data_IF_199454634162
#
_entry.id   IF_199454634162
#
_cell.length_a   1.000
_cell.length_b   1.000
_cell.length_c   1.000
_cell.angle_alpha   90.00
_cell.angle_beta   90.00
_cell.angle_gamma   90.00
#
_symmetry.space_group_name_H-M   'P 1'
#
loop_
_entity.id
_entity.type
_entity.pdbx_description
1 polymer ?
#
# COMPACT_ATOMS: atom_id res chain seq x y z
N UNK A 1 -29.10 -33.70 28.50
CA UNK A 1 -28.28 -34.54 27.69
C UNK A 1 -28.28 -33.06 26.15
N UNK A 2 -27.19 -32.80 26.82
CA UNK A 2 -26.70 -31.56 25.88
C UNK A 2 -25.37 -31.69 24.91
N UNK A 3 -26.15 -31.86 23.42
CA UNK A 3 -25.30 -32.39 22.81
C UNK A 3 -24.36 -31.31 22.33
N UNK A 4 -22.84 -31.72 22.38
CA UNK A 4 -21.40 -30.55 22.03
C UNK A 4 -21.26 -30.94 20.81
N UNK A 5 -21.72 -31.00 19.50
CA UNK A 5 -20.92 -31.22 18.67
C UNK A 5 -21.03 -29.71 17.37
N UNK A 6 -20.71 -28.84 17.71
CA UNK A 6 -20.29 -27.48 16.62
C UNK A 6 -18.87 -27.36 16.28
N UNK A 7 -17.74 -27.36 16.64
CA UNK A 7 -16.91 -26.84 16.55
C UNK A 7 -16.19 -27.58 15.00
N UNK A 8 -16.50 -29.08 15.35
CA UNK A 8 -15.65 -30.20 14.32
C UNK A 8 -16.22 -29.65 12.91
N UNK A 9 -17.76 -29.38 12.68
CA UNK A 9 -18.55 -29.58 11.86
C UNK A 9 -18.19 -28.13 10.96
N UNK A 10 -17.49 -27.11 11.44
CA UNK A 10 -17.48 -25.77 11.08
C UNK A 10 -16.30 -26.18 10.31
N UNK A 11 -15.07 -26.59 11.00
CA UNK A 11 -13.71 -26.68 10.35
C UNK A 11 -14.06 -27.88 9.25
N UNK A 12 -14.64 -28.91 9.46
CA UNK A 12 -14.70 -29.56 7.69
C UNK A 12 -15.53 -29.16 7.16
N UNK A 13 -16.37 -28.24 6.94
CA UNK A 13 -17.17 -27.44 6.01
C UNK A 13 -16.29 -26.33 5.34
N UNK A 14 -15.23 -25.92 6.19
CA UNK A 14 -13.97 -24.93 5.62
C UNK A 14 -12.89 -25.92 5.24
N UNK A 15 -12.82 -26.89 5.49
CA UNK A 15 -11.77 -27.78 4.53
C UNK A 15 -12.26 -28.12 3.60
N UNK A 16 -13.81 -28.54 3.12
CA UNK A 16 -14.69 -28.88 2.12
C UNK A 16 -14.79 -27.84 1.49
N UNK A 17 -14.70 -26.61 1.47
CA UNK A 17 -14.97 -25.00 1.13
C UNK A 17 -13.40 -25.04 -0.11
N UNK A 18 -12.41 -25.37 1.20
CA UNK A 18 -10.38 -25.32 0.42
C UNK A 18 -10.53 -26.17 -0.89
N UNK A 19 -10.90 -27.72 -0.20
CA UNK A 19 -11.25 -28.49 -0.93
C UNK A 19 -12.20 -28.31 -2.87
N UNK A 20 -12.46 -27.28 -2.74
CA UNK A 20 -13.50 -26.89 -4.31
C UNK A 20 -12.37 -25.41 -4.95
N UNK A 21 -11.95 -24.93 -4.37
CA UNK A 21 -11.23 -23.75 -4.92
C UNK A 21 -9.69 -24.08 -5.83
N UNK A 22 -9.62 -25.41 -5.65
CA UNK A 22 -8.56 -26.05 -5.92
C UNK A 22 -8.17 -26.67 -7.49
N UNK A 23 -9.18 -25.81 -8.30
CA UNK A 23 -9.15 -25.84 -10.10
C UNK A 23 -8.53 -25.31 -10.78
N UNK A 24 -7.84 -24.17 -9.94
CA UNK A 24 -7.42 -23.27 -11.18
C UNK A 24 -5.85 -23.87 -11.34
N UNK A 25 -5.22 -23.34 -12.61
CA UNK A 25 -4.10 -23.44 -13.22
C UNK A 25 -2.72 -23.35 -12.01
N UNK A 26 -2.27 -24.07 -11.27
CA UNK A 26 -0.55 -24.15 -10.54
C UNK A 26 0.39 -23.63 -12.18
N UNK A 27 1.03 -23.04 -11.39
CA UNK A 27 2.43 -22.52 -13.05
C UNK A 27 3.56 -22.99 -12.36
N UNK A 28 4.72 -23.67 -12.49
CA UNK A 28 5.56 -24.08 -12.75
C UNK A 28 6.31 -22.81 -13.32
N UNK A 29 6.61 -21.76 -12.40
CA UNK A 29 7.22 -20.50 -12.97
C UNK A 29 8.05 -20.18 -11.74
N UNK A 30 8.95 -19.36 -12.03
CA UNK A 30 9.65 -18.56 -11.04
C UNK A 30 9.37 -17.62 -9.86
N UNK A 31 7.98 -16.93 -10.62
CA UNK A 31 7.64 -15.86 -9.84
C UNK A 31 6.92 -16.64 -8.61
N UNK A 32 6.60 -18.15 -8.45
CA UNK A 32 6.01 -19.01 -7.79
C UNK A 32 6.29 -19.89 -6.91
N UNK A 33 8.12 -19.61 -7.36
CA UNK A 33 8.89 -20.92 -6.63
C UNK A 33 8.75 -20.09 -5.39
N UNK A 34 8.90 -20.81 -4.61
CA UNK A 34 8.71 -20.96 -2.80
C UNK A 34 10.52 -21.22 -2.07
N UNK A 35 10.91 -22.11 -3.14
CA UNK A 35 12.11 -22.63 -2.55
C UNK A 35 13.50 -21.96 -2.45
N UNK A 36 12.99 -20.36 -2.66
CA UNK A 36 13.89 -19.60 -2.38
C UNK A 36 13.95 -18.70 -1.13
N UNK A 37 14.51 -18.15 -0.26
CA UNK A 37 14.78 -17.02 0.86
C UNK A 37 14.26 -15.90 0.46
N UNK A 38 13.18 -15.38 1.05
CA UNK A 38 13.17 -14.05 1.11
C UNK A 38 14.41 -13.09 1.13
N UNK A 39 14.40 -11.85 1.28
CA UNK A 39 15.45 -11.04 2.08
C UNK A 39 15.80 -10.89 4.06
N UNK A 40 16.76 -11.65 3.96
CA UNK A 40 16.77 -11.50 5.41
C UNK A 40 16.60 -10.41 6.24
N UNK A 41 15.82 -10.63 7.15
CA UNK A 41 15.99 -9.04 7.69
C UNK A 41 17.20 -8.95 8.65
N UNK A 42 17.84 -7.90 8.74
CA UNK A 42 18.81 -7.49 9.32
C UNK A 42 18.87 -5.97 9.93
N UNK A 43 19.39 -5.82 11.24
CA UNK A 43 19.79 -4.45 11.46
C UNK A 43 21.10 -3.73 11.02
N UNK A 44 20.61 -2.73 10.49
CA UNK A 44 21.63 -2.02 9.70
C UNK A 44 22.43 -0.76 10.49
N UNK A 45 23.22 -0.67 10.54
CA UNK A 45 24.21 1.01 10.94
C UNK A 45 23.56 2.16 9.83
N UNK A 46 23.39 2.12 9.12
CA UNK A 46 22.90 3.50 8.03
C UNK A 46 22.15 3.20 6.74
N UNK A 47 21.56 3.99 6.61
CA UNK A 47 20.40 3.79 5.19
C UNK A 47 21.22 3.73 3.71
N UNK A 48 22.88 3.88 3.65
CA UNK A 48 23.55 3.78 2.75
C UNK A 48 24.10 1.62 2.35
N UNK A 49 23.90 1.81 3.72
CA UNK A 49 23.93 -0.04 3.86
C UNK A 49 22.73 -0.67 3.77
N UNK A 50 21.87 -0.26 4.04
CA UNK A 50 20.48 -0.53 3.63
C UNK A 50 19.97 -0.65 2.36
N UNK A 51 20.12 0.42 1.59
CA UNK A 51 20.20 0.31 0.48
C UNK A 51 21.37 -0.43 -0.67
N UNK A 52 22.47 -0.76 -0.35
CA UNK A 52 23.01 -1.70 -1.38
C UNK A 52 23.22 -2.98 -1.16
N UNK A 53 22.72 -3.34 0.21
CA UNK A 53 22.50 -4.49 0.61
C UNK A 53 20.68 -5.15 -0.14
N UNK A 54 19.60 -4.37 -0.19
CA UNK A 54 18.99 -4.77 -0.33
C UNK A 54 19.21 -4.80 -2.06
N UNK A 55 19.74 -3.03 -2.68
CA UNK A 55 19.86 -3.60 -4.22
C UNK A 55 20.67 -5.01 -4.52
N UNK A 56 21.68 -5.14 -4.00
CA UNK A 56 22.38 -6.74 -4.11
C UNK A 56 21.85 -7.37 -4.18
N UNK A 57 21.07 -7.69 -3.30
CA UNK A 57 19.78 -8.61 -3.15
C UNK A 57 18.94 -8.95 -4.21
N UNK A 58 18.46 -7.37 -4.83
CA UNK A 58 17.30 -7.91 -5.62
C UNK A 58 18.17 -8.09 -7.14
N UNK A 59 19.10 -7.47 -7.43
CA UNK A 59 19.87 -8.04 -8.46
C UNK A 59 20.05 -9.54 -8.72
N UNK A 60 20.60 -10.39 -7.75
CA UNK A 60 20.63 -11.91 -7.48
C UNK A 60 19.26 -12.20 -7.60
N UNK A 61 18.03 -11.76 -6.95
CA UNK A 61 17.27 -12.90 -6.47
C UNK A 61 15.75 -12.20 -7.20
N UNK A 62 15.85 -10.97 -7.87
CA UNK A 62 14.57 -10.37 -8.81
C UNK A 62 14.36 -11.12 -9.77
N UNK A 63 13.33 -12.06 -10.13
CA UNK A 63 12.75 -12.31 -11.60
C UNK A 63 12.28 -11.35 -12.43
N UNK A 64 12.87 -10.72 -13.48
CA UNK A 64 12.68 -9.82 -14.28
C UNK A 64 12.07 -9.82 -15.16
N UNK A 65 10.95 -9.08 -15.79
CA UNK A 65 9.57 -9.12 -16.56
C UNK A 65 10.17 -8.38 -17.93
N UNK A 66 11.34 -7.89 -17.69
CA UNK A 66 11.75 -7.39 -19.27
C UNK A 66 13.30 -7.34 -19.52
N UNK A 67 13.43 -6.78 -20.19
CA UNK A 67 15.26 -6.90 -20.62
C UNK A 67 16.23 -5.41 -19.93
N UNK A 68 15.30 -4.67 -19.48
CA UNK A 68 15.75 -3.34 -19.27
C UNK A 68 15.38 -3.53 -17.52
N UNK A 69 16.55 -4.66 -17.31
CA UNK A 69 16.57 -4.88 -15.52
C UNK A 69 17.08 -3.57 -14.48
N UNK A 70 17.69 -2.97 -15.08
CA UNK A 70 18.44 -1.72 -14.62
C UNK A 70 17.09 -0.64 -13.96
N UNK A 71 15.91 -0.63 -15.08
CA UNK A 71 14.93 0.39 -14.75
C UNK A 71 14.15 -0.49 -13.74
N UNK A 72 13.89 -1.45 -14.00
CA UNK A 72 13.19 -2.70 -12.77
C UNK A 72 14.07 -2.47 -11.43
N UNK A 73 15.23 -2.86 -11.00
CA UNK A 73 15.90 -2.51 -10.10
C UNK A 73 15.68 -1.15 -9.86
N UNK A 74 16.04 0.00 -10.62
CA UNK A 74 15.61 1.24 -9.47
C UNK A 74 14.27 2.00 -9.09
N UNK A 75 13.10 1.25 -9.28
CA UNK A 75 11.68 0.89 -9.24
C UNK A 75 11.66 0.38 -8.06
N UNK A 76 11.99 -0.74 -7.52
CA UNK A 76 12.30 -1.47 -6.57
C UNK A 76 13.63 -1.22 -5.34
N UNK A 77 14.22 -0.40 -5.84
CA UNK A 77 15.42 -0.46 -5.03
C UNK A 77 14.94 0.37 -3.55
N UNK A 78 15.37 0.85 -2.30
CA UNK A 78 14.54 1.49 -1.54
C UNK A 78 15.66 2.82 -2.12
N UNK A 79 15.24 4.44 -1.92
CA UNK A 79 15.74 5.55 -1.89
C UNK A 79 15.98 6.47 -0.87
N UNK A 80 16.96 7.66 -1.46
CA UNK A 80 16.92 8.37 -0.28
C UNK A 80 16.61 10.08 -1.28
N UNK A 81 16.07 11.01 -1.11
CA UNK A 81 15.83 12.33 -1.28
C UNK A 81 16.71 13.26 -0.54
N UNK A 82 17.76 13.71 -1.08
CA UNK A 82 17.74 15.00 -0.28
C UNK A 82 17.31 16.58 -0.57
N UNK A 83 16.70 17.43 0.69
CA UNK A 83 16.20 18.52 0.74
C UNK A 83 16.98 19.28 -0.62
N UNK A 84 16.33 20.31 -1.27
CA UNK A 84 17.15 21.37 -2.36
C UNK A 84 18.28 22.37 -0.76
N UNK A 85 17.97 22.63 0.32
CA UNK A 85 18.44 23.08 1.04
C UNK A 85 19.38 22.54 2.17
N UNK A 86 20.33 22.11 1.51
CA UNK A 86 20.98 20.67 2.66
C UNK A 86 21.86 21.16 3.68
N UNK A 87 21.32 22.76 4.22
CA UNK A 87 22.60 23.22 5.18
C UNK A 87 22.24 23.39 6.40
N UNK A 88 20.82 22.92 6.77
CA UNK A 88 20.63 22.05 8.22
C UNK A 88 19.39 21.67 8.31
N UNK A 89 19.37 20.29 7.78
CA UNK A 89 18.20 19.46 8.16
C UNK A 89 17.84 18.89 8.83
N UNK A 90 16.68 19.32 9.39
CA UNK A 90 16.02 18.86 10.88
C UNK A 90 15.59 17.76 10.40
N UNK A 91 14.73 17.72 9.76
CA UNK A 91 12.95 16.86 9.37
C UNK A 91 13.39 15.87 8.28
N UNK A 92 13.13 14.23 8.73
CA UNK A 92 13.42 13.69 8.22
C UNK A 92 11.98 12.25 7.97
N UNK A 93 11.73 12.10 6.80
CA UNK A 93 10.64 11.09 6.65
C UNK A 93 10.75 10.35 6.21
N UNK A 94 9.91 8.87 6.67
CA UNK A 94 10.33 7.91 5.91
C UNK A 94 9.08 7.36 5.30
N UNK A 95 8.75 6.84 4.33
CA UNK A 95 7.57 6.14 3.19
C UNK A 95 7.60 4.47 3.80
N UNK A 96 6.55 4.23 3.22
CA UNK A 96 6.13 2.55 4.15
C UNK A 96 5.57 2.15 2.83
N UNK A 97 5.63 1.61 1.80
CA UNK A 97 4.89 0.84 0.73
C UNK A 97 3.60 -0.02 1.37
N UNK A 98 2.90 -0.42 0.92
CA UNK A 98 1.68 -1.13 0.89
C UNK A 98 2.32 -3.01 -0.20
N UNK A 99 1.17 -3.74 0.66
CA UNK A 99 1.17 -5.31 0.30
C UNK A 99 1.01 -4.89 -1.28
N UNK A 100 2.47 -5.98 -1.69
CA UNK A 100 2.99 -6.42 -3.02
C UNK A 100 3.10 -5.14 -4.11
N UNK A 101 3.68 -4.20 -3.43
CA UNK A 101 4.10 -2.55 -3.97
C UNK A 101 5.50 -2.87 -3.83
N UNK A 102 5.98 -1.75 -3.72
CA UNK A 102 7.34 -1.24 -4.02
C UNK A 102 7.75 0.01 -3.52
N UNK A 103 8.83 0.65 -3.25
CA UNK A 103 9.26 1.87 -2.43
C UNK A 103 8.60 3.07 -3.78
N UNK A 104 9.15 2.60 -4.92
CA UNK A 104 8.24 3.62 -6.04
C UNK A 104 7.46 4.42 -5.87
N UNK A 105 6.37 3.54 -5.05
CA UNK A 105 4.95 3.80 -4.65
C UNK A 105 4.65 5.66 -4.70
N UNK A 106 6.08 5.91 -3.72
CA UNK A 106 5.90 7.69 -3.09
C UNK A 106 6.97 8.27 -4.38
N UNK A 107 7.11 7.97 -5.15
CA UNK A 107 8.33 8.63 -6.04
C UNK A 107 7.73 10.02 -6.13
N UNK A 108 6.15 10.40 -6.48
CA UNK A 108 6.01 12.01 -6.58
C UNK A 108 5.66 12.42 -5.02
N UNK A 109 5.48 12.12 -4.78
CA UNK A 109 4.76 12.44 -3.08
C UNK A 109 6.61 12.59 -1.97
N UNK A 110 7.40 11.58 -2.58
CA UNK A 110 8.48 12.15 -1.80
C UNK A 110 9.29 13.18 -2.32
N UNK A 111 9.37 13.27 -3.52
CA UNK A 111 9.49 14.64 -4.36
C UNK A 111 9.14 16.10 -3.44
N UNK A 112 7.74 15.82 -3.32
CA UNK A 112 7.13 17.38 -2.48
C UNK A 112 7.50 17.38 -1.31
N UNK A 113 7.91 16.13 -0.26
CA UNK A 113 8.10 16.10 1.04
C UNK A 113 9.92 16.54 1.27
N UNK A 114 10.34 16.30 -0.34
CA UNK A 114 12.45 17.05 0.04
C UNK A 114 11.96 18.30 -0.66
N UNK A 115 11.30 18.74 -1.41
CA UNK A 115 11.11 20.29 -1.89
C UNK A 115 10.88 21.32 -0.03
N UNK A 116 10.02 20.33 0.11
CA UNK A 116 9.11 21.04 1.56
C UNK A 116 10.38 21.01 2.77
N UNK A 117 11.49 20.47 2.42
CA UNK A 117 12.70 20.55 3.73
C UNK A 117 12.63 18.99 4.05
N UNK A 118 12.51 18.56 3.70
CA UNK A 118 12.55 16.89 4.44
C UNK A 118 13.21 15.88 3.60
N UNK A 119 14.41 15.52 4.23
CA UNK A 119 15.24 13.80 4.40
C UNK A 119 14.49 13.23 4.20
N UNK A 120 14.34 12.57 3.18
CA UNK A 120 13.17 11.79 2.50
C UNK A 120 14.10 10.17 2.31
N UNK A 121 13.34 9.30 3.04
CA UNK A 121 13.41 7.77 2.47
C UNK A 121 12.41 6.83 2.46
N UNK A 122 12.27 6.49 1.11
CA UNK A 122 11.63 4.87 0.98
C UNK A 122 12.10 3.94 0.60
N UNK A 123 11.49 2.89 2.11
CA UNK A 123 11.61 1.89 2.32
C UNK A 123 11.26 0.45 1.30
N UNK A 124 11.82 -0.60 1.00
CA UNK A 124 11.51 -1.69 0.81
C UNK A 124 11.37 -2.71 2.10
N UNK A 125 10.02 -3.04 1.91
CA UNK A 125 9.63 -4.45 3.05
C UNK A 125 9.98 -5.92 2.61
N UNK A 126 10.79 -6.46 3.50
CA UNK A 126 10.57 -7.68 2.91
C UNK A 126 9.39 -8.91 2.44
N UNK A 127 9.90 -9.19 1.79
CA UNK A 127 9.25 -10.52 0.70
C UNK A 127 8.77 -9.65 -0.76
N UNK A 128 9.26 -8.23 -0.66
CA UNK A 128 8.85 -7.31 -1.87
C UNK A 128 10.07 -7.42 -2.85
N UNK A 129 9.58 -6.65 -4.01
CA UNK A 129 10.63 -6.08 -5.04
C UNK A 129 10.99 -7.40 -5.50
N UNK A 130 10.98 -8.39 -5.47
CA UNK A 130 12.05 -9.88 -6.27
C UNK A 130 10.98 -10.77 -6.74
N UNK A 131 10.22 -10.94 -6.21
CA UNK A 131 8.80 -12.22 -6.51
C UNK A 131 7.62 -12.49 -5.64
N UNK A 132 6.58 -12.91 -6.00
CA UNK A 132 5.57 -12.64 -5.10
C UNK A 132 5.68 -14.02 -4.11
N UNK A 133 6.37 -15.14 -4.72
CA UNK A 133 6.67 -15.86 -3.89
C UNK A 133 7.32 -15.64 -2.29
N UNK A 134 8.25 -15.03 -2.36
CA UNK A 134 9.12 -14.39 -1.42
C UNK A 134 8.25 -13.72 0.17
N UNK A 135 6.99 -13.47 -0.46
CA UNK A 135 5.86 -13.20 0.86
C UNK A 135 5.61 -14.43 0.85
N UNK A 136 5.71 -15.66 1.16
CA UNK A 136 5.02 -16.46 1.48
C UNK A 136 5.89 -17.47 3.16
N UNK A 137 7.53 -16.73 3.36
CA UNK A 137 7.66 -16.46 4.39
C UNK A 137 7.99 -15.78 5.88
N UNK A 138 7.39 -14.50 5.30
CA UNK A 138 7.18 -13.59 5.87
C UNK A 138 6.36 -13.66 6.95
N UNK A 139 6.59 -12.87 8.10
CA UNK A 139 6.04 -12.25 9.01
C UNK A 139 6.19 -10.81 9.21
N UNK A 140 4.69 -10.50 10.28
CA UNK A 140 4.72 -9.18 10.35
C UNK A 140 5.58 -8.39 10.86
N UNK A 141 6.12 -9.24 11.82
CA UNK A 141 7.52 -9.01 12.66
C UNK A 141 8.52 -8.63 11.96
N UNK A 142 9.12 -9.17 10.76
CA UNK A 142 10.03 -8.74 9.65
C UNK A 142 9.98 -7.63 9.19
N UNK A 143 8.51 -6.91 9.08
CA UNK A 143 8.04 -5.42 8.40
C UNK A 143 8.47 -4.50 9.66
N UNK A 144 7.57 -4.86 10.91
CA UNK A 144 7.65 -4.20 11.65
C UNK A 144 9.20 -3.82 12.23
N UNK A 145 10.29 -4.56 12.00
CA UNK A 145 11.94 -4.54 12.63
C UNK A 145 12.23 -3.61 11.57
N UNK A 146 11.94 -3.57 10.05
CA UNK A 146 12.39 -3.20 9.20
C UNK A 146 12.01 -1.18 9.22
N UNK A 147 10.50 -0.86 9.68
CA UNK A 147 10.30 0.16 9.80
C UNK A 147 10.92 0.71 11.45
N UNK A 148 11.01 0.08 12.22
CA UNK A 148 11.75 -0.17 13.52
C UNK A 148 13.44 0.97 13.15
N UNK A 149 14.17 -0.09 12.71
CA UNK A 149 15.26 -0.20 12.21
C UNK A 149 15.43 1.10 11.49
N UNK A 150 14.65 1.49 10.28
CA UNK A 150 14.76 2.70 9.35
C UNK A 150 14.98 3.80 10.39
N UNK A 151 14.22 3.59 11.03
CA UNK A 151 13.33 4.76 12.38
C UNK A 151 14.58 4.98 13.38
N UNK A 152 15.49 4.10 14.00
CA UNK A 152 16.31 4.82 14.63
C UNK A 152 17.89 4.72 14.04
N UNK A 153 18.06 4.77 13.00
CA UNK A 153 18.85 5.14 11.33
C UNK A 153 18.59 6.30 11.63
N UNK A 154 17.59 7.23 10.72
CA UNK A 154 17.26 8.62 11.12
C UNK A 154 17.14 9.06 12.18
N UNK A 155 16.79 8.59 13.11
CA UNK A 155 16.98 9.20 15.09
C UNK A 155 18.24 9.56 15.18
N UNK A 156 19.17 8.29 15.24
CA UNK A 156 20.55 8.43 15.25
C UNK A 156 21.53 9.72 14.30
N UNK A 157 21.00 10.03 13.12
CA UNK A 157 21.49 11.31 12.06
C UNK A 157 20.94 12.49 12.82
N UNK A 158 20.15 12.68 14.31
CA UNK A 158 19.61 13.60 14.53
C UNK A 158 18.78 14.36 13.86
N UNK A 159 17.37 13.77 13.43
CA UNK A 159 16.71 14.67 12.36
C UNK A 159 15.23 13.98 13.42
N UNK A 160 14.37 14.80 13.49
CA UNK A 160 12.82 14.84 13.71
C UNK A 160 12.18 14.24 12.83
N UNK A 161 11.89 12.84 12.91
CA UNK A 161 11.24 11.76 12.13
C UNK A 161 9.42 11.89 12.22
N UNK A 162 9.00 12.17 10.63
CA UNK A 162 7.72 11.73 10.41
C UNK A 162 7.45 10.43 9.78
N UNK A 163 6.66 9.64 9.69
CA UNK A 163 6.40 8.36 9.26
C UNK A 163 5.07 8.68 7.90
N UNK A 164 5.29 7.98 7.22
CA UNK A 164 4.09 7.75 5.68
C UNK A 164 3.71 6.55 5.38
N UNK A 165 2.79 6.60 5.22
CA UNK A 165 2.44 5.06 4.74
C UNK A 165 1.20 5.09 3.93
N UNK A 166 1.14 3.89 2.78
CA UNK A 166 -0.15 3.50 1.83
C UNK A 166 -0.46 2.41 2.10
N UNK A 167 -1.60 2.15 2.56
CA UNK A 167 -2.63 0.83 2.48
C UNK A 167 -2.03 -0.26 3.60
N UNK A 168 -1.14 -1.19 3.77
CA UNK A 168 -0.39 -1.58 4.50
C UNK A 168 0.76 -1.06 5.33
N UNK A 169 1.23 -0.62 4.59
CA UNK A 169 2.19 0.21 5.15
C UNK A 169 2.12 1.66 5.88
N UNK A 170 0.94 2.04 6.06
CA UNK A 170 0.10 2.85 6.81
C UNK A 170 -0.31 2.56 7.82
N UNK A 171 -1.04 1.06 8.47
CA UNK A 171 -1.17 0.31 9.37
C UNK A 171 0.33 0.17 10.11
N UNK A 172 1.02 -0.52 9.73
CA UNK A 172 2.53 -0.24 10.05
C UNK A 172 3.56 0.72 10.68
N UNK A 173 2.92 2.06 9.92
CA UNK A 173 4.02 3.14 10.80
C UNK A 173 2.83 3.95 11.49
N UNK A 174 1.78 3.53 11.62
CA UNK A 174 0.36 4.27 12.78
C UNK A 174 0.95 3.31 13.85
N UNK A 175 1.11 1.77 14.07
CA UNK A 175 1.22 1.06 15.21
C UNK A 175 2.70 1.31 15.79
N UNK A 176 3.41 1.78 14.85
CA UNK A 176 5.08 2.21 15.25
C UNK A 176 5.04 3.40 16.02
N UNK A 177 3.79 4.39 15.34
CA UNK A 177 4.38 5.78 15.78
C UNK A 177 3.84 6.10 17.01
N UNK A 178 2.32 5.15 17.01
CA UNK A 178 1.68 5.35 18.21
C UNK A 178 2.33 4.79 19.73
N UNK A 179 3.05 3.72 19.37
CA UNK A 179 4.02 3.19 20.16
C UNK A 179 5.90 4.22 20.89
N UNK A 180 5.89 4.99 19.82
CA UNK A 180 6.62 6.07 20.05
C UNK A 180 6.50 7.36 19.88
N UNK A 181 6.71 8.09 20.79
CA UNK A 181 6.40 9.35 21.05
C UNK A 181 6.84 10.26 20.47
N UNK A 182 8.38 9.83 20.31
CA UNK A 182 9.05 10.77 19.64
C UNK A 182 8.59 10.74 17.72
N UNK A 183 7.91 10.25 16.98
CA UNK A 183 7.72 10.42 16.10
C UNK A 183 6.84 12.18 16.18
N UNK A 184 6.97 13.14 15.15
CA UNK A 184 6.55 13.79 14.63
C UNK A 184 4.94 14.48 14.03
N UNK A 185 4.55 13.32 13.39
CA UNK A 185 3.70 13.51 12.55
C UNK A 185 3.11 12.28 11.52
N UNK A 186 2.10 11.73 11.35
CA UNK A 186 1.86 10.84 10.66
C UNK A 186 1.14 11.40 8.97
N UNK A 187 1.29 10.71 7.64
CA UNK A 187 0.95 10.72 6.67
C UNK A 187 0.36 9.62 5.98
N UNK A 188 -0.63 9.72 5.81
CA UNK A 188 -1.48 8.33 5.91
C UNK A 188 -1.99 8.14 4.09
N UNK A 189 -1.79 7.14 3.49
CA UNK A 189 -2.62 7.15 1.93
C UNK A 189 -3.56 5.99 1.96
N UNK A 190 -4.41 6.12 1.82
CA UNK A 190 -5.79 4.85 1.62
C UNK A 190 -5.35 3.94 2.96
N UNK A 191 -5.07 3.84 4.46
CA UNK A 191 -4.72 3.18 5.41
C UNK A 191 -5.27 2.43 5.31
N UNK A 192 -5.02 0.75 5.61
CA UNK A 192 -5.77 -0.29 5.74
C UNK A 192 -6.53 -0.74 7.01
N UNK A 193 -6.53 0.26 7.53
CA UNK A 193 -7.36 -0.11 9.09
C UNK A 193 -8.04 -1.24 9.37
N UNK A 194 -8.92 -1.44 8.10
CA UNK A 194 -9.60 -2.03 8.01
C UNK A 194 -10.30 -2.70 6.33
N UNK A 195 -10.15 -4.19 6.33
CA UNK A 195 -10.43 -4.40 5.37
C UNK A 195 -11.48 -4.64 4.78
N UNK A 196 -12.12 -4.49 3.14
CA UNK A 196 -13.75 -4.32 2.82
C UNK A 196 -14.20 -6.09 2.79
N UNK A 197 -13.40 -6.87 2.76
CA UNK A 197 -13.85 -8.16 2.77
C UNK A 197 -14.11 -8.59 4.25
N UNK A 198 -15.42 -8.92 4.63
CA UNK A 198 -15.92 -10.05 5.94
C UNK A 198 -14.94 -11.15 6.21
N UNK A 199 -14.75 -11.73 5.11
CA UNK A 199 -13.56 -13.04 4.95
C UNK A 199 -12.26 -13.00 5.31
N UNK A 200 -11.51 -11.83 6.09
CA UNK A 200 -10.14 -11.36 5.60
C UNK A 200 -9.34 -11.94 7.09
N UNK A 201 -10.25 -12.48 8.05
CA UNK A 201 -9.47 -13.29 9.46
C UNK A 201 -9.60 -14.73 9.04
N UNK A 202 -10.11 -15.23 7.97
CA UNK A 202 -9.58 -16.72 7.55
C UNK A 202 -8.24 -16.46 6.67
N UNK A 203 -7.78 -15.71 6.46
CA UNK A 203 -6.07 -16.01 5.56
C UNK A 203 -5.55 -16.36 6.73
N UNK A 204 -4.85 -15.96 7.84
CA UNK A 204 -3.75 -16.64 8.67
C UNK A 204 -4.22 -18.06 8.93
N UNK A 205 -5.22 -18.67 8.93
CA UNK A 205 -5.84 -19.94 9.06
C UNK A 205 -5.32 -20.20 7.81
N UNK A 206 -5.44 -20.06 6.93
CA UNK A 206 -5.76 -20.55 5.45
C UNK A 206 -4.44 -20.68 5.08
N UNK A 207 -3.48 -19.76 5.43
CA UNK A 207 -2.00 -19.80 4.94
C UNK A 207 -0.91 -21.04 5.54
N UNK A 208 -1.93 -21.67 6.78
CA UNK A 208 -1.59 -22.82 7.45
C UNK A 208 -1.09 -23.91 6.34
N UNK A 209 -1.92 -23.91 5.50
CA UNK A 209 -2.59 -24.93 4.57
C UNK A 209 -2.25 -25.02 3.11
N UNK A 210 -2.18 -24.40 2.62
CA UNK A 210 -2.11 -23.58 1.18
C UNK A 210 -1.34 -22.15 0.90
N UNK A 211 -0.24 -21.44 0.15
CA UNK A 211 0.47 -20.69 -0.18
C UNK A 211 -0.19 -20.13 -0.96
N UNK A 212 -1.13 -20.53 -1.87
CA UNK A 212 -1.89 -19.15 -2.90
C UNK A 212 -3.34 -20.16 -2.96
N UNK A 213 -4.46 -19.08 -3.24
CA UNK A 213 -5.42 -19.01 -3.41
C UNK A 213 -5.48 -19.06 -4.92
N UNK A 214 -4.91 -17.89 -5.71
CA UNK A 214 -4.74 -18.17 -6.88
C UNK A 214 -3.79 -17.37 -7.46
N UNK A 215 -2.99 -18.18 -8.59
CA UNK A 215 -1.74 -17.74 -9.32
C UNK A 215 -2.31 -17.23 -10.18
N UNK A 216 -1.47 -15.89 -10.62
CA UNK A 216 -2.07 -15.17 -11.80
C UNK A 216 -0.97 -16.45 -12.98
N UNK A 217 -1.31 -15.78 -14.29
CA UNK A 217 -0.90 -16.20 -15.72
C UNK A 217 0.20 -15.55 -15.57
N UNK A 218 1.86 -15.56 -15.27
CA UNK A 218 2.93 -15.25 -15.39
C UNK A 218 3.21 -14.34 -16.53
N UNK A 219 2.56 -14.58 -17.63
CA UNK A 219 2.41 -13.95 -19.00
C UNK A 219 1.85 -12.70 -18.70
N UNK A 220 1.00 -12.49 -18.14
CA UNK A 220 0.28 -11.14 -17.66
C UNK A 220 1.05 -10.21 -16.47
N UNK A 221 2.00 -11.15 -15.94
CA UNK A 221 2.78 -10.02 -15.30
C UNK A 221 3.28 -8.64 -15.58
N UNK A 222 2.96 -8.00 -15.82
CA UNK A 222 3.50 -6.68 -16.86
C UNK A 222 3.92 -5.38 -16.04
N UNK A 223 3.12 -5.47 -14.75
CA UNK A 223 3.65 -4.60 -13.50
C UNK A 223 5.14 -4.46 -12.96
N UNK A 224 5.87 -3.56 -13.10
CA UNK A 224 7.43 -3.29 -12.93
C UNK A 224 7.75 -3.10 -11.22
N UNK A 225 6.50 -2.75 -10.91
CA UNK A 225 6.54 -1.74 -9.46
C UNK A 225 5.99 -2.73 -8.65
N UNK A 226 4.81 -3.62 -8.85
CA UNK A 226 4.04 -4.15 -8.24
C UNK A 226 3.33 -5.74 -8.70
N UNK A 227 3.00 -6.08 -7.47
CA UNK A 227 2.86 -8.01 -8.01
C UNK A 227 1.33 -8.04 -8.93
N UNK A 228 1.29 -8.96 -9.19
CA UNK A 228 0.15 -8.73 -9.82
C UNK A 228 -0.24 -10.13 -9.39
N UNK A 229 -0.19 -10.94 -8.30
CA UNK A 229 -0.72 -11.96 -7.23
C UNK A 229 0.06 -11.91 -6.10
N UNK A 230 -0.48 -12.35 -5.21
CA UNK A 230 -0.50 -12.13 -3.83
C UNK A 230 -0.33 -13.37 -3.10
N UNK A 231 0.75 -14.17 -2.38
CA UNK A 231 0.20 -15.00 -1.99
C UNK A 231 -0.61 -15.28 -0.38
N UNK A 232 -1.22 -16.31 -0.14
CA UNK A 232 -2.60 -16.36 1.10
C UNK A 232 -1.71 -15.91 2.17
N UNK A 233 -0.22 -15.95 2.38
CA UNK A 233 0.85 -15.38 3.66
C UNK A 233 0.46 -14.12 3.94
N UNK A 234 0.38 -13.25 2.48
CA UNK A 234 0.91 -12.24 2.12
C UNK A 234 -0.17 -11.21 2.94
N UNK A 235 -1.84 -12.10 2.53
CA UNK A 235 -3.05 -11.85 3.36
C UNK A 235 -3.40 -11.79 4.62
N UNK A 236 -2.10 -12.83 4.93
CA UNK A 236 -2.59 -13.54 6.39
C UNK A 236 -1.89 -12.35 7.30
N UNK A 237 -0.61 -11.65 7.54
CA UNK A 237 0.56 -10.88 7.36
C UNK A 237 -0.10 -9.59 7.25
N UNK A 238 -1.22 -8.91 6.25
CA UNK A 238 -1.62 -8.02 6.09
C UNK A 238 -2.66 -7.71 7.25
N UNK A 239 -3.70 -9.14 7.78
CA UNK A 239 -4.78 -9.18 8.41
C UNK A 239 -4.13 -8.66 9.89
N UNK A 240 -3.18 -8.93 10.14
CA UNK A 240 -2.44 -9.14 11.16
C UNK A 240 -1.78 -7.47 11.34
N UNK A 241 -1.21 -6.63 10.33
CA UNK A 241 -1.19 -5.19 10.81
C UNK A 241 -2.47 -4.64 11.20
N UNK A 242 -3.55 -5.02 10.49
CA UNK A 242 -5.06 -4.66 10.60
C UNK A 242 -5.14 -4.17 11.74
N UNK A 243 -5.17 -5.39 12.61
CA UNK A 243 -5.93 -6.59 14.10
C UNK A 243 -4.79 -5.56 14.72
N UNK A 244 -3.37 -5.11 14.34
CA UNK A 244 -2.59 -4.50 15.82
C UNK A 244 -2.82 -2.94 15.75
N UNK A 245 -2.82 -2.27 14.84
CA UNK A 245 -3.10 -0.67 14.69
C UNK A 245 -4.46 -0.57 15.27
N UNK A 246 -5.75 -1.05 15.17
CA UNK A 246 -6.66 -1.25 15.30
C UNK A 246 -6.71 -1.32 17.07
N UNK A 247 -6.31 -2.48 17.41
CA UNK A 247 -5.96 -3.01 18.80
C UNK A 247 -4.88 -1.73 19.27
N UNK A 248 -3.90 -1.04 19.13
CA UNK A 248 -3.46 0.42 18.95
C UNK A 248 -3.67 1.64 19.55
N UNK A 249 -4.68 1.91 18.33
CA UNK A 249 -5.70 3.15 18.69
C UNK A 249 -6.77 2.98 19.83
N UNK A 250 -7.40 1.76 19.61
CA UNK A 250 -8.14 1.72 21.02
C UNK A 250 -7.76 1.58 22.84
N UNK A 251 -6.41 1.32 22.63
CA UNK A 251 -5.51 1.53 23.82
C UNK A 251 -4.92 2.54 23.96
N UNK A 252 -4.60 3.55 23.08
CA UNK A 252 -4.22 4.41 23.36
C UNK A 252 -4.79 5.42 21.88
N UNK A 253 -5.34 6.74 21.66
CA UNK A 253 -5.58 7.49 20.97
C UNK A 253 -4.10 8.47 20.56
N UNK A 254 -4.13 8.62 19.01
CA UNK A 254 -2.90 9.04 18.29
C UNK A 254 -3.28 10.67 18.76
N UNK A 255 -2.04 11.38 19.31
CA UNK A 255 -2.23 12.76 19.75
C UNK A 255 -1.73 13.69 19.17
N UNK A 256 -0.96 13.38 17.75
CA UNK A 256 -0.01 14.04 17.22
C UNK A 256 -0.81 14.57 16.07
N UNK A 257 0.39 15.24 14.95
CA UNK A 257 -0.56 15.81 13.62
C UNK A 257 -0.82 13.90 12.65
N UNK A 258 -1.68 14.07 12.14
CA UNK A 258 -2.24 13.20 11.35
C UNK A 258 -2.29 13.58 10.23
N UNK A 259 -2.03 13.06 8.84
CA UNK A 259 -2.70 13.75 7.95
C UNK A 259 -3.42 12.15 6.73
N UNK A 260 -4.73 12.29 6.62
CA UNK A 260 -5.05 10.51 5.83
C UNK A 260 -5.90 11.11 4.70
N UNK A 261 -5.65 10.14 4.05
CA UNK A 261 -6.60 10.49 2.69
C UNK A 261 -6.96 9.43 2.38
N UNK A 262 -8.37 8.82 1.36
CA UNK A 262 -9.18 7.83 1.34
C UNK A 262 -10.08 8.07 0.03
N UNK A 263 -10.42 6.89 -0.55
CA UNK A 263 -11.02 7.36 -1.68
C UNK A 263 -12.94 6.43 -1.27
N UNK A 264 -14.03 7.23 -1.89
CA UNK A 264 -14.58 6.69 -1.40
C UNK A 264 -15.44 5.10 -2.09
N UNK A 265 -14.79 4.21 -3.26
CA UNK A 265 -14.72 3.61 -4.10
C UNK A 265 -13.51 2.69 -3.50
N UNK A 266 -13.07 2.86 -2.85
CA UNK A 266 -11.94 2.23 -2.23
C UNK A 266 -12.17 0.82 -2.45
N UNK A 267 -12.18 -0.50 -3.25
CA UNK A 267 -12.64 -1.94 -3.05
C UNK A 267 -11.53 -2.74 -2.34
N UNK A 268 -10.59 -2.47 -1.56
CA UNK A 268 -9.40 -2.64 -0.85
C UNK A 268 -10.09 -2.72 0.68
N UNK A 269 -10.40 -1.46 1.10
CA UNK A 269 -10.28 -0.56 2.62
C UNK A 269 -11.43 -0.48 2.67
N UNK A 270 -11.91 -0.35 3.83
CA UNK A 270 -13.32 -0.18 4.20
C UNK A 270 -13.52 1.01 5.09
N UNK A 271 -13.31 2.18 4.39
CA UNK A 271 -13.47 4.27 4.24
C UNK A 271 -13.79 4.43 5.09
N UNK A 272 -15.35 4.15 5.41
CA UNK A 272 -16.29 4.46 6.72
C UNK A 272 -15.96 3.94 7.85
N UNK A 273 -15.02 2.42 8.09
CA UNK A 273 -14.66 2.63 9.54
C UNK A 273 -12.83 3.41 9.28
N UNK A 274 -11.82 3.60 8.55
CA UNK A 274 -11.34 4.19 8.96
C UNK A 274 -11.28 6.02 8.87
N UNK A 275 -12.89 6.78 8.26
CA UNK A 275 -13.30 7.92 8.84
C UNK A 275 -13.60 7.79 10.10
N UNK A 276 -14.26 6.87 10.99
CA UNK A 276 -15.08 6.58 12.41
C UNK A 276 -13.59 6.26 13.06
N UNK A 277 -12.41 5.71 12.65
CA UNK A 277 -11.48 5.75 13.41
C UNK A 277 -10.39 7.34 13.60
N UNK A 278 -10.36 8.00 12.46
CA UNK A 278 -9.83 9.45 12.49
C UNK A 278 -10.98 9.72 13.19
N UNK A 279 -12.15 9.87 13.15
CA UNK A 279 -13.13 11.13 13.95
C UNK A 279 -12.65 10.78 15.80
N UNK A 280 -12.43 9.98 16.22
CA UNK A 280 -12.30 8.82 17.44
C UNK A 280 -11.34 8.76 18.35
N UNK A 281 -10.07 8.48 17.39
CA UNK A 281 -8.79 7.78 17.65
C UNK A 281 -7.99 8.69 17.26
N UNK A 282 -8.15 9.66 16.31
CA UNK A 282 -7.08 10.74 15.65
C UNK A 282 -7.48 12.17 16.52
N UNK A 283 -6.63 12.60 17.49
CA UNK A 283 -7.31 13.47 18.54
C UNK A 283 -6.69 14.97 17.93
N UNK A 284 -5.38 15.35 17.57
CA UNK A 284 -4.98 16.52 16.94
C UNK A 284 -5.77 17.45 16.42
N UNK A 285 -5.98 18.65 16.58
CA UNK A 285 -6.81 19.37 16.29
C UNK A 285 -6.38 20.06 14.89
N UNK A 286 -4.89 19.55 14.19
CA UNK A 286 -4.23 20.01 13.13
C UNK A 286 -4.11 19.13 12.16
N UNK A 287 -5.18 17.52 12.84
CA UNK A 287 -5.06 16.40 11.50
C UNK A 287 -6.06 16.66 10.75
N UNK A 288 -5.79 16.06 9.46
CA UNK A 288 -6.53 16.42 8.58
C UNK A 288 -6.96 15.11 7.92
N UNK A 289 -8.45 15.35 6.99
CA UNK A 289 -8.72 14.05 6.43
C UNK A 289 -9.10 14.30 5.16
N UNK A 290 -9.00 13.49 4.25
CA UNK A 290 -9.21 14.21 3.04
C UNK A 290 -10.11 12.62 2.38
N UNK A 291 -11.54 12.98 1.65
CA UNK A 291 -11.76 12.17 1.43
C UNK A 291 -12.57 12.57 -0.05
N UNK A 292 -12.08 11.77 -1.03
CA UNK A 292 -12.61 11.38 -2.53
C UNK A 292 -13.45 11.24 -2.74
N UNK A 293 -15.07 11.60 -2.95
CA UNK A 293 -16.01 10.85 -3.56
C UNK A 293 -17.55 11.82 -3.24
N UNK A 294 -18.55 11.47 -2.88
CA UNK A 294 -19.44 11.86 -2.39
C UNK A 294 -18.98 12.45 -1.18
N UNK A 295 -20.01 13.48 -0.66
CA UNK A 295 -20.01 14.54 0.40
C UNK A 295 -20.09 13.60 1.70
N UNK A 296 -19.10 13.02 2.47
CA UNK A 296 -19.60 12.24 3.25
C UNK A 296 -20.39 12.93 4.49
N UNK A 297 -21.06 12.50 5.31
CA UNK A 297 -22.10 12.39 6.91
C UNK A 297 -20.96 12.42 7.75
N UNK A 298 -20.40 13.74 8.00
CA UNK A 298 -20.03 13.55 9.13
C UNK A 298 -20.05 15.33 9.69
N UNK A 299 -19.56 15.74 10.88
CA UNK A 299 -19.80 16.92 11.47
C UNK A 299 -18.27 17.20 11.49
N UNK A 300 -17.11 16.62 11.59
CA UNK A 300 -15.94 16.92 11.99
C UNK A 300 -15.17 17.98 11.14
N UNK A 301 -14.54 18.75 11.39
CA UNK A 301 -14.44 19.76 10.48
C UNK A 301 -13.07 19.94 9.72
N UNK A 302 -12.23 18.63 10.21
CA UNK A 302 -10.94 18.39 10.31
C UNK A 302 -11.40 17.56 8.79
N UNK A 303 -12.25 17.23 8.29
CA UNK A 303 -12.69 16.52 7.39
C UNK A 303 -12.99 17.25 5.72
N UNK A 304 -12.30 17.25 4.87
CA UNK A 304 -12.33 17.92 3.65
C UNK A 304 -12.54 17.05 2.49
N UNK A 305 -13.51 17.29 1.73
CA UNK A 305 -14.03 17.13 0.36
C UNK A 305 -13.56 17.19 -0.70
N UNK A 306 -13.33 16.18 -1.84
CA UNK A 306 -13.18 16.65 -2.83
C UNK A 306 -14.12 15.57 -3.57
N UNK A 307 -14.76 15.80 -4.72
CA UNK A 307 -15.45 15.43 -5.82
C UNK A 307 -14.46 14.16 -6.70
N UNK A 308 -14.78 12.80 -6.46
CA UNK A 308 -13.88 11.80 -7.20
C UNK A 308 -14.41 11.61 -8.93
N UNK A 309 -15.83 12.56 -9.30
CA UNK A 309 -16.11 12.53 -10.76
C UNK A 309 -15.51 13.67 -11.37
N UNK A 310 -15.01 13.36 -12.10
CA UNK A 310 -13.66 14.32 -13.18
C UNK A 310 -13.78 13.80 -14.40
N UNK A 311 -15.50 14.15 -14.74
CA UNK A 311 -15.71 13.95 -16.52
C UNK A 311 -14.93 14.43 -17.47
N UNK A 312 -14.51 16.01 -17.52
CA UNK A 312 -13.42 16.16 -17.90
C UNK A 312 -12.15 15.61 -18.09
N UNK A 313 -11.93 14.84 -17.54
CA UNK A 313 -10.28 13.95 -17.88
C UNK A 313 -11.09 12.45 -17.98
N UNK A 314 -12.71 11.73 -18.27
CA UNK A 314 -12.39 10.87 -17.99
C UNK A 314 -12.56 10.03 -17.16
N UNK A 315 -12.79 10.32 -15.95
CA UNK A 315 -12.85 10.16 -14.30
C UNK A 315 -14.16 9.71 -14.28
N UNK A 316 -14.60 8.42 -13.79
CA UNK A 316 -15.90 7.70 -13.67
C UNK A 316 -16.36 8.06 -12.05
N UNK A 317 -15.07 7.64 -11.07
CA UNK A 317 -14.50 7.78 -9.67
C UNK A 317 -13.02 7.38 -9.20
N UNK A 318 -12.48 7.37 -7.83
CA UNK A 318 -11.43 7.16 -7.70
C UNK A 318 -10.98 5.79 -6.92
N UNK A 319 -10.14 4.97 -7.49
CA UNK A 319 -9.22 3.67 -6.76
C UNK A 319 -8.39 3.96 -5.88
N UNK A 320 -8.57 2.53 -5.21
CA UNK A 320 -7.15 2.38 -4.26
C UNK A 320 -6.05 3.28 -4.36
N UNK A 321 -5.48 3.08 -5.16
CA UNK A 321 -4.03 3.47 -6.25
C UNK A 321 -3.85 4.90 -6.83
N UNK A 322 -5.28 5.72 -6.13
CA UNK A 322 -5.09 7.26 -7.41
C UNK A 322 -5.23 8.25 -6.06
N UNK A 323 -3.83 7.76 -5.51
CA UNK A 323 -3.55 8.71 -4.31
C UNK A 323 -2.16 9.54 -4.36
N UNK A 324 -1.55 8.58 -4.87
CA UNK A 324 0.00 8.73 -4.70
C UNK A 324 0.89 9.01 -5.87
N UNK A 325 0.18 8.87 -7.08
CA UNK A 325 0.76 9.41 -8.08
C UNK A 325 0.29 10.86 -8.64
N UNK A 326 1.46 11.75 -9.27
CA UNK A 326 0.77 12.89 -10.41
C UNK A 326 0.29 12.61 -11.02
N UNK A 327 -0.62 13.51 -12.21
CA UNK A 327 -1.44 13.20 -13.57
C UNK A 327 -0.36 13.15 -14.61
N UNK A 328 0.70 13.75 -14.47
CA UNK A 328 2.17 13.78 -15.36
C UNK A 328 3.04 12.63 -14.89
N UNK A 329 2.87 11.96 -14.29
CA UNK A 329 3.39 10.53 -13.99
C UNK A 329 3.76 9.87 -14.82
N UNK A 330 5.17 9.47 -15.59
CA UNK A 330 5.62 8.95 -17.08
C UNK A 330 5.00 7.64 -16.49
N UNK A 331 4.62 6.71 -15.51
CA UNK A 331 4.33 5.49 -16.08
C UNK A 331 3.22 5.14 -15.38
N UNK A 332 2.37 5.73 -14.79
CA UNK A 332 0.91 5.67 -13.87
C UNK A 332 0.24 7.09 -14.21
N UNK A 333 0.62 7.90 -14.94
CA UNK A 333 -0.41 9.18 -14.91
C UNK A 333 -1.11 8.89 -16.38
N UNK A 334 -1.96 10.47 -16.41
CA UNK A 334 -2.93 10.04 -17.57
C UNK A 334 -2.70 9.94 -19.24
N UNK A 335 -1.13 9.89 -19.48
CA UNK A 335 -0.21 9.47 -20.38
C UNK A 335 0.62 8.43 -19.81
N UNK A 336 0.75 7.87 -18.97
CA UNK A 336 1.91 6.80 -18.27
C UNK A 336 1.68 5.65 -19.58
N UNK A 337 2.84 4.95 -19.59
CA UNK A 337 3.38 3.91 -19.69
C UNK A 337 2.58 3.17 -19.78
N UNK A 338 1.68 2.65 -18.42
CA UNK A 338 1.14 1.72 -18.01
C UNK A 338 -0.37 1.85 -17.67
N UNK A 339 -1.18 1.96 -18.39
CA UNK A 339 -2.73 2.08 -18.40
C UNK A 339 -2.75 0.71 -17.64
N UNK A 340 -3.72 0.62 -16.43
CA UNK A 340 -4.14 -0.66 -15.61
C UNK A 340 -5.17 -1.19 -16.43
N UNK A 341 -5.34 -1.53 -17.39
CA UNK A 341 -6.38 -2.52 -17.92
C UNK A 341 -6.93 -3.63 -17.20
N UNK A 342 -6.13 -4.12 -16.32
CA UNK A 342 -7.18 -5.26 -15.38
C UNK A 342 -7.44 -4.60 -14.34
N UNK A 343 -8.79 -3.77 -14.52
CA UNK A 343 -9.88 -3.37 -13.79
C UNK A 343 -11.08 -3.94 -13.30
N UNK A 344 -11.18 -5.55 -13.75
CA UNK A 344 -12.05 -6.12 -13.26
C UNK A 344 -12.04 -8.37 -13.58
N UNK A 345 -12.51 -8.67 -13.68
CA UNK A 345 -12.24 -9.76 -13.58
C UNK A 345 -12.72 -11.14 -14.80
N UNK A 346 -12.95 -9.59 -15.29
CA UNK A 346 -13.78 -10.00 -16.92
C UNK A 346 -12.69 -10.07 -17.98
N UNK A 347 -12.14 -10.98 -18.68
CA UNK A 347 -11.18 -10.63 -19.97
C UNK A 347 -11.62 -9.46 -20.62
N UNK A 348 -12.43 -9.85 -21.36
CA UNK A 348 -13.48 -9.21 -21.65
C UNK A 348 -12.72 -7.39 -21.88
N UNK A 349 -13.52 -7.09 -20.51
CA UNK A 349 -13.15 -5.52 -20.21
C UNK A 349 -11.59 -5.30 -20.01
N UNK A 350 -10.73 -6.24 -19.94
CA UNK A 350 -9.26 -6.03 -20.16
C UNK A 350 -8.54 -5.99 -21.84
N UNK A 351 -9.68 -7.03 -22.51
CA UNK A 351 -9.01 -6.85 -23.88
C UNK A 351 -9.21 -5.51 -24.69
N UNK A 352 -10.78 -4.94 -23.74
CA UNK A 352 -11.76 -3.79 -24.33
C UNK A 352 -10.34 -2.86 -24.03
N UNK A 353 -10.11 -2.60 -22.72
CA UNK A 353 -9.41 -1.57 -22.07
C UNK A 353 -7.86 -1.57 -23.14
N UNK A 354 -7.33 -2.39 -23.24
CA UNK A 354 -6.27 -2.39 -24.50
C UNK A 354 -6.11 -2.10 -25.87
N UNK A 355 -7.19 -1.91 -26.06
CA UNK A 355 -7.80 -1.77 -27.72
C UNK A 355 -8.44 -0.44 -27.72
N UNK A 356 -8.37 0.03 -26.39
CA UNK A 356 -9.17 1.72 -26.57
C UNK A 356 -8.36 2.65 -26.16
N UNK A 357 -8.20 3.41 -27.42
CA UNK A 357 -7.60 4.81 -27.80
C UNK A 357 -8.16 5.93 -26.28
N UNK A 358 -8.72 5.71 -26.02
CA UNK A 358 -9.53 6.74 -24.78
C UNK A 358 -10.48 6.16 -23.72
N UNK A 359 -9.64 5.48 -22.98
CA UNK A 359 -10.22 4.64 -21.87
C UNK A 359 -10.96 5.80 -20.69
N UNK A 360 -11.81 5.35 -20.04
CA UNK A 360 -12.49 6.35 -18.89
C UNK A 360 -11.46 5.39 -18.19
N UNK A 361 -11.31 6.25 -16.43
CA UNK A 361 -10.78 5.63 -15.34
C UNK A 361 -11.27 5.67 -14.19
N UNK A 362 -11.71 4.57 -13.39
CA UNK A 362 -12.50 4.60 -12.17
C UNK A 362 -12.05 3.74 -11.28
N UNK A 363 -12.16 2.83 -10.04
CA UNK A 363 -12.27 2.05 -9.00
C UNK A 363 -12.23 0.69 -9.78
N UNK A 364 -11.70 -0.31 -9.07
CA UNK A 364 -11.73 -1.63 -9.65
C UNK A 364 -13.32 -2.21 -9.14
N UNK A 365 -13.66 -2.76 -10.49
CA UNK A 365 -14.52 -3.36 -10.76
C UNK A 365 -15.68 -2.48 -11.16
N UNK A 366 -16.04 -1.35 -11.36
CA UNK A 366 -16.84 -0.08 -11.55
C UNK A 366 -16.78 0.10 -12.96
N UNK A 367 -17.90 -0.10 -13.21
CA UNK A 367 -18.53 -0.72 -14.58
C UNK A 367 -19.78 0.68 -15.28
N UNK A 368 -19.92 1.40 -16.12
CA UNK A 368 -20.95 2.41 -16.63
C UNK A 368 -21.04 2.30 -18.51
N UNK A 369 -22.19 2.14 -18.34
CA UNK A 369 -23.01 1.94 -19.60
C UNK A 369 -22.28 2.41 -20.99
N UNK A 370 -21.88 2.11 -22.11
CA UNK A 370 -21.19 2.54 -22.96
C UNK A 370 -19.65 3.10 -22.90
N UNK A 371 -19.02 3.03 -21.71
CA UNK A 371 -18.12 3.37 -21.56
C UNK A 371 -17.01 1.76 -21.07
N UNK A 372 -15.51 1.89 -21.33
CA UNK A 372 -14.31 0.74 -20.94
C UNK A 372 -13.68 1.88 -20.31
N UNK A 373 -13.36 1.15 -18.80
CA UNK A 373 -12.40 1.15 -18.15
C UNK A 373 -11.06 0.98 -17.67
N UNK A 374 -10.16 1.74 -17.78
CA UNK A 374 -8.85 1.26 -16.90
C UNK A 374 -9.12 2.13 -15.45
N UNK A 375 -8.31 0.94 -14.19
CA UNK A 375 -8.39 1.48 -13.12
C UNK A 375 -7.34 3.18 -13.14
N UNK A 376 -8.06 3.97 -12.14
CA UNK A 376 -7.48 5.33 -12.09
C UNK A 376 -6.36 4.68 -11.14
N UNK A 377 -4.81 5.71 -11.61
CA UNK A 377 -3.84 5.38 -10.64
C UNK A 377 -2.93 6.62 -10.59
N UNK A 378 -3.88 8.01 -10.94
CA UNK A 378 -3.15 8.94 -10.59
C UNK A 378 -4.11 10.21 -10.29
N UNK A 379 -3.76 11.04 -9.55
CA UNK A 379 -4.66 11.91 -8.29
C UNK A 379 -4.58 13.26 -9.41
N UNK A 380 -5.82 13.99 -9.76
CA UNK A 380 -5.59 14.95 -10.41
C UNK A 380 -6.07 16.21 -9.68
N UNK A 381 -6.26 15.74 -8.11
CA UNK A 381 -6.40 16.94 -6.94
C UNK A 381 -5.12 16.92 -6.34
N UNK A 382 -3.97 16.11 -6.93
CA UNK A 382 -2.17 15.57 -6.41
C UNK A 382 -1.57 17.49 -5.21
N UNK A 383 -1.96 18.27 -5.86
CA UNK A 383 -1.04 19.40 -5.47
C UNK A 383 -2.29 19.92 -4.15
N UNK A 384 -3.06 20.13 -4.40
CA UNK A 384 -4.18 20.44 -3.82
C UNK A 384 -4.65 19.51 -2.38
N UNK A 385 -3.95 17.89 -2.68
CA UNK A 385 -4.01 16.72 -1.16
C UNK A 385 -2.74 17.19 -0.80
N UNK A 386 -1.65 17.38 -1.01
CA UNK A 386 -0.43 17.43 -0.70
C UNK A 386 -0.59 18.95 -0.26
N UNK A 387 -1.05 20.02 -0.12
CA UNK A 387 -1.14 21.01 0.31
C UNK A 387 -1.99 21.44 1.49
N UNK A 388 -2.94 20.04 1.54
CA UNK A 388 -3.44 19.64 3.54
C UNK A 388 -2.58 19.05 3.81
N UNK A 389 -1.92 18.01 3.19
CA UNK A 389 -0.74 16.82 3.84
C UNK A 389 0.53 17.82 4.87
N UNK A 390 1.08 18.34 4.06
CA UNK A 390 2.16 20.23 4.54
C UNK A 390 1.64 20.65 5.56
N UNK A 391 0.29 21.21 5.49
CA UNK A 391 -0.46 22.05 6.93
C UNK A 391 -0.62 21.67 7.92
N UNK A 392 -0.28 20.05 7.91
CA UNK A 392 -0.83 19.31 9.43
C UNK A 392 0.36 19.96 10.83
N UNK A 393 1.74 20.24 9.69
CA UNK A 393 3.14 20.09 11.17
C UNK A 393 3.27 21.84 10.32
N UNK A 394 2.73 22.77 9.44
CA UNK A 394 2.99 24.39 9.26
C UNK A 394 2.53 24.70 11.16
N UNK A 395 3.68 25.83 11.17
CA UNK A 395 3.38 26.80 12.91
C UNK A 395 2.85 27.79 12.34
#
# INVERSE_FOLDING_TARGET
>A
MKFRFKPLIIIVCALLLIGCISSEQEYDHPLYDTSTSALPVQQFDSFLEYQQTVQTWLEQNRVFLQDDHAAELSYNTPFEIMPNQANSVKKGIIFVHGLGDSPWSFVDVAKEFADDGYLVRSVLLPGHGSRPADLVPISISDWENTVKNQVEIMQKEGLEVSLSGFSTGANLVTDYANSDPSIEALYLFSPAFKSDSDIDFLAPAGALFVDWVFQGDPQNHNNLMKYNSVPLNGFAQYYWTSYEVQKSLERKPFDRPAFLAVTQDDSVVNVTEVLKLFETQFTNANSRFIWFGDKPDTLDKRVVHFDSRVPSKRISNFSHMSLLYREDNFYYGANGKFPMCRNSTDPLDYEACLNSDEPWYSAWGYKEEGKVHARLTYNPYFDEMLDYAKSITAL
#
